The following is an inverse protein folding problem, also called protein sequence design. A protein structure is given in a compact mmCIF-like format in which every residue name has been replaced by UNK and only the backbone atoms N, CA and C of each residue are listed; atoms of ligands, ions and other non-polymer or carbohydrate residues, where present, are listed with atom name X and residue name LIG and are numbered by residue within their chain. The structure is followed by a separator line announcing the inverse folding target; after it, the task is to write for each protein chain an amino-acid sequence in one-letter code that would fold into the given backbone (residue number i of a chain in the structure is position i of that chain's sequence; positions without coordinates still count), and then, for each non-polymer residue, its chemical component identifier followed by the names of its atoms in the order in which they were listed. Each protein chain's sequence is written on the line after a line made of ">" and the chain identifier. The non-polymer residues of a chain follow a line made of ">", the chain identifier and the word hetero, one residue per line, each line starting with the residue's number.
data_IF_309843405407
#
_entry.id   IF_309843405407
#
_cell.length_a   1.000
_cell.length_b   1.000
_cell.length_c   1.000
_cell.angle_alpha   90.00
_cell.angle_beta   90.00
_cell.angle_gamma   90.00
#
_symmetry.space_group_name_H-M   'P 1'
#
loop_
_entity.id
_entity.type
_entity.pdbx_description
1 polymer ?
#
# COMPACT_ATOMS: atom_id res chain seq x y z
N UNK A 1 -33.50 -21.18 -17.47
CA UNK A 1 -32.53 -20.35 -16.68
C UNK A 1 -31.85 -21.16 -17.38
N UNK A 2 -30.32 -20.82 -18.11
CA UNK A 2 -29.13 -20.81 -18.55
C UNK A 2 -28.34 -21.01 -16.97
N UNK A 3 -27.79 -21.57 -16.75
CA UNK A 3 -26.37 -21.64 -15.61
C UNK A 3 -25.70 -20.08 -15.74
N UNK A 4 -25.31 -19.45 -15.19
CA UNK A 4 -24.68 -18.09 -15.32
C UNK A 4 -23.21 -18.85 -15.56
N UNK A 5 -22.79 -19.33 -16.43
CA UNK A 5 -21.37 -19.95 -16.34
C UNK A 5 -20.14 -19.06 -15.94
N UNK A 6 -19.60 -19.64 -14.54
CA UNK A 6 -18.86 -19.27 -13.80
C UNK A 6 -17.66 -18.76 -14.39
N UNK A 7 -17.57 -17.26 -14.12
CA UNK A 7 -16.80 -17.06 -14.80
C UNK A 7 -15.15 -17.07 -14.28
N UNK A 8 -14.63 -17.76 -14.99
CA UNK A 8 -13.17 -18.71 -14.84
C UNK A 8 -12.47 -17.35 -14.28
N UNK A 9 -12.11 -17.55 -12.99
CA UNK A 9 -10.91 -16.81 -12.27
C UNK A 9 -9.75 -17.48 -11.60
N UNK A 10 -8.73 -17.39 -11.12
CA UNK A 10 -8.22 -17.19 -10.16
C UNK A 10 -9.15 -17.02 -8.65
N UNK A 11 -8.77 -17.65 -7.63
CA UNK A 11 -9.44 -17.22 -6.62
C UNK A 11 -8.40 -16.82 -5.62
N UNK A 12 -8.31 -16.88 -4.64
CA UNK A 12 -7.85 -16.46 -3.39
C UNK A 12 -6.63 -18.05 -3.63
N UNK A 13 -6.55 -18.52 -3.36
CA UNK A 13 -6.05 -20.15 -3.65
C UNK A 13 -5.42 -20.25 -4.91
N UNK A 14 -5.70 -19.83 -6.00
CA UNK A 14 -4.98 -19.73 -6.76
C UNK A 14 -4.23 -18.62 -6.79
N UNK A 15 -4.66 -17.71 -6.52
CA UNK A 15 -3.54 -16.19 -6.20
C UNK A 15 -2.44 -17.04 -5.26
N UNK A 16 -2.68 -18.13 -4.64
CA UNK A 16 -1.41 -17.92 -3.44
C UNK A 16 -0.52 -19.23 -4.69
N UNK A 17 -0.97 -19.89 -4.99
CA UNK A 17 -0.25 -20.66 -5.97
C UNK A 17 0.43 -20.04 -6.99
N UNK A 18 0.31 -18.56 -7.27
CA UNK A 18 0.78 -18.04 -8.69
C UNK A 18 1.73 -17.41 -7.67
N UNK A 19 1.75 -17.16 -6.38
CA UNK A 19 2.66 -16.33 -5.52
C UNK A 19 4.11 -17.18 -5.51
N UNK A 20 3.92 -19.17 -4.97
CA UNK A 20 4.59 -19.67 -4.76
C UNK A 20 4.95 -20.00 -6.13
N UNK A 21 4.30 -19.45 -6.85
CA UNK A 21 5.35 -20.02 -8.52
C UNK A 21 6.37 -18.82 -9.13
N UNK A 22 5.86 -17.79 -8.47
CA UNK A 22 6.81 -16.60 -8.70
C UNK A 22 7.87 -15.91 -7.48
N UNK A 23 8.04 -17.01 -6.11
CA UNK A 23 9.24 -17.05 -5.64
C UNK A 23 8.83 -15.65 -5.00
N UNK A 24 7.46 -15.45 -4.67
CA UNK A 24 6.88 -14.21 -3.22
C UNK A 24 5.87 -14.68 -2.33
N UNK A 25 6.15 -13.14 -1.61
CA UNK A 25 4.98 -13.46 -0.40
C UNK A 25 3.86 -12.69 -0.90
N UNK A 26 2.49 -13.25 -0.63
CA UNK A 26 1.40 -13.16 -0.96
C UNK A 26 1.19 -11.58 -0.20
N UNK A 27 2.17 -11.14 1.05
CA UNK A 27 1.61 -9.88 1.34
C UNK A 27 2.53 -8.84 1.31
N UNK A 28 3.63 -9.14 -0.18
CA UNK A 28 4.82 -8.59 -0.77
C UNK A 28 4.44 -7.43 -1.88
N UNK A 29 4.45 -6.27 -1.13
CA UNK A 29 4.02 -5.31 -1.90
C UNK A 29 4.06 -5.44 -3.69
N UNK A 30 4.80 -5.80 -3.68
CA UNK A 30 5.28 -6.30 -5.53
C UNK A 30 3.73 -6.87 -6.20
N UNK A 31 3.05 -7.80 -5.08
CA UNK A 31 1.28 -8.08 -5.77
C UNK A 31 0.62 -7.14 -5.81
N UNK A 32 0.78 -5.33 -5.59
CA UNK A 32 0.15 -4.28 -5.95
C UNK A 32 0.46 -3.98 -7.18
N UNK A 33 1.45 -4.08 -7.73
CA UNK A 33 1.76 -3.53 -8.90
C UNK A 33 1.76 -4.24 -9.83
N UNK A 34 1.83 -5.95 -9.57
CA UNK A 34 0.96 -6.98 -10.36
C UNK A 34 -0.39 -6.62 -10.59
N UNK A 35 -1.18 -6.46 -9.72
CA UNK A 35 -2.43 -6.52 -9.65
C UNK A 35 -3.10 -5.27 -10.69
N UNK A 36 -1.80 -4.08 -10.34
CA UNK A 36 -2.26 -2.99 -11.25
C UNK A 36 -2.23 -3.22 -12.84
N UNK A 37 -0.48 -3.36 -12.80
CA UNK A 37 -0.84 -4.33 -14.42
C UNK A 37 -1.78 -5.51 -14.73
N UNK A 38 -2.58 -6.38 -13.80
CA UNK A 38 -3.37 -7.15 -14.44
C UNK A 38 -4.87 -6.60 -14.62
N UNK A 39 -4.92 -5.27 -14.02
CA UNK A 39 -6.13 -4.11 -13.93
C UNK A 39 -6.99 -4.44 -13.53
N UNK A 40 -6.70 -5.63 -12.32
CA UNK A 40 -7.40 -6.46 -11.43
C UNK A 40 -8.49 -5.80 -10.69
N UNK A 41 -10.12 -5.96 -10.79
CA UNK A 41 -11.18 -4.58 -10.53
C UNK A 41 -11.10 -5.28 -8.66
N UNK A 42 -10.76 -6.35 -8.18
CA UNK A 42 -11.01 -6.85 -6.82
C UNK A 42 -9.89 -7.99 -6.47
N UNK A 43 -9.33 -6.88 -4.75
CA UNK A 43 -8.53 -7.88 -4.24
C UNK A 43 -9.12 -9.53 -3.98
N UNK A 44 -7.82 -10.33 -4.22
CA UNK A 44 -7.85 -11.71 -4.01
C UNK A 44 -8.52 -12.66 -5.28
N UNK A 45 -8.95 -12.19 -6.47
CA UNK A 45 -9.81 -12.32 -7.22
C UNK A 45 -8.86 -12.20 -8.69
N UNK A 46 -8.11 -12.87 -9.61
CA UNK A 46 -8.12 -12.48 -10.99
C UNK A 46 -9.21 -13.18 -11.89
N UNK A 47 -9.85 -12.29 -12.67
CA UNK A 47 -10.74 -13.14 -13.74
C UNK A 47 -9.50 -13.40 -15.03
N UNK A 48 -9.95 -14.51 -15.93
CA UNK A 48 -9.38 -14.81 -16.98
C UNK A 48 -9.06 -13.81 -17.71
N UNK A 49 -9.53 -12.84 -17.89
CA UNK A 49 -9.61 -11.73 -18.44
C UNK A 49 -8.63 -10.83 -18.05
N UNK A 50 -8.67 -10.44 -16.83
CA UNK A 50 -7.60 -9.65 -16.46
C UNK A 50 -6.09 -10.20 -16.49
N UNK A 51 -6.26 -11.21 -16.09
CA UNK A 51 -4.92 -12.11 -15.77
C UNK A 51 -4.48 -12.10 -17.28
N UNK A 52 -5.09 -12.80 -18.76
CA UNK A 52 -4.62 -12.66 -19.98
C UNK A 52 -4.24 -11.26 -20.37
N UNK A 53 -4.97 -10.67 -19.97
CA UNK A 53 -5.08 -8.85 -20.52
C UNK A 53 -3.71 -8.33 -19.92
N UNK A 54 -3.26 -8.49 -18.61
CA UNK A 54 -1.71 -7.98 -18.03
C UNK A 54 -0.76 -8.75 -18.43
N UNK A 55 -1.00 -10.41 -18.39
CA UNK A 55 0.13 -11.27 -19.06
C UNK A 55 0.45 -10.66 -20.48
N UNK A 56 -0.57 -10.39 -21.04
CA UNK A 56 -0.11 -9.53 -22.56
C UNK A 56 0.83 -8.26 -22.47
N UNK A 57 -0.13 -7.42 -21.32
CA UNK A 57 0.92 -6.26 -21.29
C UNK A 57 2.14 -6.34 -20.69
N UNK A 58 2.38 -7.77 -19.84
CA UNK A 58 3.85 -7.40 -19.63
C UNK A 58 4.72 -8.33 -20.34
N UNK A 59 4.51 -8.60 -21.82
CA UNK A 59 4.33 -9.55 -22.50
C UNK A 59 5.43 -10.35 -22.41
N UNK A 60 4.58 -11.36 -21.28
CA UNK A 60 4.83 -13.04 -20.80
C UNK A 60 3.98 -14.41 -21.46
N UNK A 61 4.01 -14.96 -21.52
CA UNK A 61 3.43 -16.04 -22.24
C UNK A 61 3.47 -17.41 -21.42
N UNK A 62 4.85 -17.44 -20.33
CA UNK A 62 4.83 -18.07 -19.39
C UNK A 62 4.58 -17.48 -18.16
N UNK A 63 4.69 -18.80 -17.03
CA UNK A 63 4.70 -18.30 -15.37
C UNK A 63 6.67 -17.60 -14.80
N UNK A 64 7.38 -18.44 -15.70
CA UNK A 64 8.67 -18.21 -15.76
C UNK A 64 9.05 -16.46 -16.56
N UNK A 65 8.57 -16.43 -17.21
CA UNK A 65 8.20 -14.93 -18.26
C UNK A 65 8.16 -14.12 -16.86
N UNK A 66 6.89 -14.37 -16.31
CA UNK A 66 6.14 -13.28 -15.42
C UNK A 66 7.39 -13.28 -13.91
N UNK A 67 7.93 -14.13 -13.71
CA UNK A 67 8.43 -14.35 -12.03
C UNK A 67 9.73 -13.44 -12.86
N UNK A 68 9.84 -13.92 -14.21
CA UNK A 68 11.31 -12.58 -14.06
C UNK A 68 11.03 -11.47 -14.39
N UNK A 69 9.73 -10.59 -14.11
CA UNK A 69 9.60 -9.52 -14.42
C UNK A 69 9.55 -9.06 -12.97
N UNK A 70 8.84 -9.42 -12.31
CA UNK A 70 9.12 -9.19 -10.70
C UNK A 70 10.15 -8.42 -10.61
N UNK A 71 11.43 -8.50 -10.48
CA UNK A 71 12.71 -7.15 -10.36
C UNK A 71 11.90 -5.84 -10.86
N UNK A 72 11.75 -6.00 -12.35
CA UNK A 72 11.05 -4.78 -12.80
C UNK A 72 9.91 -4.26 -12.46
N UNK A 73 9.24 -5.02 -11.97
CA UNK A 73 8.11 -4.58 -10.94
C UNK A 73 7.90 -3.95 -9.65
N UNK A 74 9.45 -4.25 -9.18
CA UNK A 74 9.59 -4.06 -7.43
C UNK A 74 10.56 -2.52 -8.06
N UNK A 75 11.02 -1.91 -9.09
CA UNK A 75 11.70 -0.47 -9.58
C UNK A 75 10.25 -0.36 -9.92
N UNK A 76 9.21 -0.46 -10.45
CA UNK A 76 8.47 0.47 -10.76
C UNK A 76 8.11 1.22 -9.71
N UNK A 77 7.57 0.14 -8.39
CA UNK A 77 7.13 1.08 -7.00
C UNK A 77 8.24 1.51 -6.39
N UNK A 78 9.65 1.62 -6.84
CA UNK A 78 10.98 2.64 -6.33
C UNK A 78 10.75 3.86 -7.23
N UNK A 79 10.37 3.66 -8.19
CA UNK A 79 10.38 4.98 -9.39
C UNK A 79 8.99 5.87 -8.82
N UNK A 80 9.45 7.23 -8.57
CA UNK A 80 8.34 7.94 -8.14
C UNK A 80 7.23 8.14 -9.25
N UNK A 81 7.55 8.74 -10.19
CA UNK A 81 6.30 8.52 -11.43
C UNK A 81 5.48 7.36 -11.77
N UNK A 82 6.01 6.11 -12.20
CA UNK A 82 5.37 5.21 -11.95
C UNK A 82 5.10 4.06 -10.73
N UNK A 83 5.26 4.98 -9.26
CA UNK A 83 4.81 4.41 -8.29
C UNK A 83 3.20 4.83 -8.22
N UNK A 84 3.10 6.21 -8.47
CA UNK A 84 1.50 6.97 -8.67
C UNK A 84 0.72 6.41 -9.34
N UNK A 85 0.92 5.73 -10.37
CA UNK A 85 -0.31 4.65 -10.79
C UNK A 85 -0.67 3.40 -10.26
N UNK A 86 0.45 3.03 -9.34
CA UNK A 86 -0.42 1.91 -8.53
C UNK A 86 -0.13 2.31 -7.20
N UNK A 87 -0.50 3.22 -6.87
CA UNK A 87 -0.91 3.83 -5.17
C UNK A 87 -2.28 3.70 -5.56
N UNK A 88 -2.61 4.84 -6.82
CA UNK A 88 -3.92 5.63 -7.14
C UNK A 88 -5.13 4.52 -7.25
N UNK A 89 -4.47 3.18 -8.03
CA UNK A 89 -5.17 1.71 -8.47
C UNK A 89 -5.46 0.92 -6.89
N UNK A 90 -4.36 1.38 -5.57
CA UNK A 90 -4.78 1.03 -4.92
C UNK A 90 -6.19 0.97 -3.73
N UNK A 91 -6.38 1.77 -3.94
CA UNK A 91 -7.22 2.51 -3.44
C UNK A 91 -8.42 1.74 -3.65
N UNK A 92 -8.60 1.73 -5.44
CA UNK A 92 -9.93 1.10 -5.97
C UNK A 92 -9.95 -0.18 -5.67
N UNK A 93 -8.78 -1.11 -5.93
CA UNK A 93 -8.56 -2.55 -5.71
C UNK A 93 -8.76 -3.20 -4.43
N UNK A 94 -8.46 -2.57 -3.17
CA UNK A 94 -8.66 -2.53 -2.00
C UNK A 94 -10.13 -2.31 -1.15
N UNK A 95 -10.87 -1.35 -1.98
CA UNK A 95 -11.87 -0.70 -1.78
C UNK A 95 -12.94 -2.12 -1.53
N UNK A 96 -14.07 -2.20 -0.80
CA UNK A 96 -15.51 -2.78 -0.83
C UNK A 96 -15.79 -1.98 -2.18
N UNK A 97 -16.46 -2.46 -3.36
CA UNK A 97 -17.21 -2.01 -4.70
C UNK A 97 -18.37 -1.19 -3.95
N UNK A 98 -19.19 -1.46 -3.44
CA UNK A 98 -20.54 -0.61 -3.00
C UNK A 98 -19.81 0.13 -1.84
N UNK A 99 -18.65 0.28 -1.33
CA UNK A 99 -18.15 1.56 -0.50
C UNK A 99 -17.37 2.77 -1.81
N UNK A 100 -17.53 3.97 -1.15
CA UNK A 100 -16.93 5.17 -2.01
C UNK A 100 -15.50 5.28 -1.15
N UNK A 101 -15.38 5.10 0.16
CA UNK A 101 -13.88 4.83 1.23
C UNK A 101 -13.50 4.07 1.68
N UNK A 102 -12.47 3.66 2.04
CA UNK A 102 -11.34 2.06 2.79
C UNK A 102 -11.79 2.57 4.03
N UNK A 103 -12.00 1.35 4.51
CA UNK A 103 -11.91 1.24 6.32
C UNK A 103 -10.18 1.56 6.80
N UNK A 104 -10.27 2.50 7.75
CA UNK A 104 -8.96 2.87 8.30
C UNK A 104 -7.92 2.06 8.63
N UNK A 105 -7.80 0.92 9.05
CA UNK A 105 -7.02 -0.41 9.65
C UNK A 105 -6.98 -0.45 8.06
N UNK A 106 -7.66 -0.83 6.56
CA UNK A 106 -7.31 -1.57 5.66
C UNK A 106 -6.00 -0.22 4.92
N UNK A 107 -6.74 0.68 4.87
CA UNK A 107 -5.72 2.04 4.62
C UNK A 107 -4.33 2.14 5.68
N UNK A 108 -4.66 1.82 6.68
CA UNK A 108 -3.38 1.65 7.28
C UNK A 108 -1.97 0.70 7.09
N UNK A 109 -2.58 -0.70 7.11
CA UNK A 109 -1.88 -1.55 6.35
C UNK A 109 -1.67 -1.32 4.78
N UNK A 110 -1.98 -1.49 4.40
CA UNK A 110 -2.12 -0.57 2.67
C UNK A 110 -0.60 0.62 2.86
N UNK A 111 -0.80 1.49 3.39
CA UNK A 111 0.23 2.24 3.94
C UNK A 111 1.62 1.85 4.31
N UNK A 112 1.28 1.04 5.39
CA UNK A 112 2.49 0.58 6.10
C UNK A 112 3.57 -0.38 4.35
N UNK A 113 3.06 -0.81 4.01
CA UNK A 113 3.78 -1.73 2.47
C UNK A 113 4.05 -0.59 1.43
N UNK A 114 3.32 1.03 1.29
CA UNK A 114 3.23 1.73 0.20
C UNK A 114 4.20 2.55 0.51
N UNK A 115 3.87 3.29 1.71
CA UNK A 115 4.74 5.08 1.65
C UNK A 115 5.94 4.82 2.16
N UNK A 116 6.93 3.54 2.47
CA UNK A 116 8.23 3.11 3.01
C UNK A 116 8.72 3.85 1.47
N UNK A 117 9.94 4.92 1.47
CA UNK A 117 10.24 5.35 0.93
C UNK A 117 9.86 6.42 -0.59
N UNK A 118 8.86 6.66 0.02
CA UNK A 118 7.61 7.87 -0.98
C UNK A 118 7.22 9.04 0.22
N UNK A 119 7.30 8.35 1.50
CA UNK A 119 6.98 9.25 2.43
C UNK A 119 8.17 9.62 3.46
N UNK A 120 8.26 10.44 3.89
CA UNK A 120 9.06 10.97 5.21
C UNK A 120 9.31 10.44 6.50
N UNK A 121 7.99 10.43 6.76
CA UNK A 121 7.61 9.80 8.12
C UNK A 121 6.74 9.19 8.21
N UNK A 122 6.38 8.26 7.18
CA UNK A 122 5.21 7.15 7.44
C UNK A 122 4.96 6.56 8.68
N UNK A 123 5.61 6.36 9.73
CA UNK A 123 5.65 5.45 11.14
C UNK A 123 4.82 6.69 11.52
N UNK A 124 5.26 7.77 11.81
CA UNK A 124 4.43 8.76 12.77
C UNK A 124 2.96 9.12 11.98
N UNK A 125 3.52 9.00 10.46
CA UNK A 125 1.76 9.04 10.22
C UNK A 125 0.94 8.30 10.38
N UNK A 126 1.16 6.80 10.21
CA UNK A 126 0.38 5.37 10.46
C UNK A 126 -0.06 5.62 11.86
N UNK A 127 0.68 6.20 12.84
CA UNK A 127 0.44 6.22 14.23
C UNK A 127 -0.84 7.25 14.22
N UNK A 128 -0.34 8.66 13.73
CA UNK A 128 -0.73 9.60 13.83
C UNK A 128 -2.39 9.48 13.27
N UNK A 129 -2.56 9.17 12.01
CA UNK A 129 -4.21 8.62 11.35
C UNK A 129 -4.79 7.43 12.46
N UNK A 130 -4.18 6.59 13.06
CA UNK A 130 -5.01 5.57 13.59
C UNK A 130 -5.67 6.77 14.99
N UNK A 131 -4.80 7.55 15.48
CA UNK A 131 -5.43 8.26 16.63
C UNK A 131 -6.39 9.56 16.19
N UNK A 132 -6.04 10.17 15.09
CA UNK A 132 -6.89 11.26 14.78
C UNK A 132 -7.95 11.15 13.53
N UNK A 133 -8.10 10.35 12.69
CA UNK A 133 -8.59 10.00 11.39
C UNK A 133 -9.98 9.55 12.12
N UNK A 134 -11.30 9.40 11.25
CA UNK A 134 -12.20 8.90 11.44
C UNK A 134 -12.06 7.22 11.10
N UNK A 135 -12.92 6.49 11.10
CA UNK A 135 -13.17 5.18 10.50
C UNK A 135 -12.90 4.61 9.30
N UNK A 136 -13.09 5.59 8.39
CA UNK A 136 -12.58 5.65 6.78
C UNK A 136 -11.97 6.66 5.88
N UNK A 137 -11.04 6.43 5.22
CA UNK A 137 -10.07 6.75 4.22
C UNK A 137 -10.81 7.52 3.05
N UNK A 138 -11.11 8.49 2.87
CA UNK A 138 -11.36 8.66 1.20
C UNK A 138 -10.76 8.64 -0.06
N UNK A 139 -11.12 8.74 -0.74
CA UNK A 139 -10.19 8.76 -2.19
C UNK A 139 -8.86 10.02 -2.44
N UNK A 140 -9.87 11.44 -2.09
CA UNK A 140 -9.30 12.46 -2.07
C UNK A 140 -7.45 12.79 -1.23
N UNK A 141 -7.99 11.86 0.47
CA UNK A 141 -6.91 12.04 1.66
C UNK A 141 -5.95 11.36 0.74
N UNK A 142 -6.53 9.66 0.51
CA UNK A 142 -5.46 9.14 0.11
C UNK A 142 -4.50 9.25 -0.78
N UNK A 143 -4.94 10.11 -2.05
CA UNK A 143 -4.13 10.66 -2.93
C UNK A 143 -3.22 11.48 -2.60
N UNK A 144 -3.33 12.52 -1.83
CA UNK A 144 -3.10 13.86 -1.34
C UNK A 144 -1.58 13.21 -0.38
N UNK A 145 -2.14 11.92 0.16
CA UNK A 145 -0.67 11.65 1.47
C UNK A 145 0.40 11.62 0.38
N UNK A 146 0.43 10.40 -0.60
CA UNK A 146 1.51 10.91 -1.86
C UNK A 146 1.93 11.76 -2.12
N UNK A 147 0.87 12.69 -2.24
CA UNK A 147 1.30 14.37 -2.61
C UNK A 147 1.84 14.83 -2.16
N UNK A 148 1.66 14.93 -0.54
CA UNK A 148 2.41 15.50 0.47
C UNK A 148 3.80 14.79 0.63
N UNK A 149 4.03 13.32 0.74
CA UNK A 149 5.17 12.57 0.96
C UNK A 149 6.38 13.14 0.17
N UNK A 150 5.45 13.45 -1.52
CA UNK A 150 6.52 13.61 -2.62
C UNK A 150 7.04 14.95 -2.68
N UNK A 151 5.91 16.08 -2.15
CA UNK A 151 6.24 17.44 -2.29
C UNK A 151 6.45 18.04 -1.10
N UNK A 152 6.43 18.15 0.37
CA UNK A 152 7.01 18.01 1.64
C UNK A 152 8.47 18.03 1.78
N UNK A 153 8.99 18.56 2.18
CA UNK A 153 10.46 18.08 2.50
C UNK A 153 10.53 17.23 4.83
N UNK A 154 11.50 16.73 4.25
CA UNK A 154 11.40 16.28 6.02
C UNK A 154 11.73 17.08 6.86
N UNK A 155 11.90 17.95 6.89
CA UNK A 155 11.75 19.39 7.81
C UNK A 155 10.78 20.40 7.70
N UNK A 156 9.91 19.99 7.04
CA UNK A 156 8.31 20.92 6.69
C UNK A 156 9.15 22.33 6.58
N UNK A 157 10.16 22.44 6.16
CA UNK A 157 10.38 23.88 6.21
C UNK A 157 9.84 24.36 4.80
N UNK A 158 9.14 23.67 3.76
CA UNK A 158 8.34 24.13 2.40
C UNK A 158 6.63 23.92 2.70
N UNK A 159 6.55 23.79 3.92
CA UNK A 159 5.01 23.41 4.32
C UNK A 159 4.74 24.70 4.30
N UNK A 160 3.26 25.18 3.81
CA UNK A 160 2.64 26.24 3.73
C UNK A 160 1.31 25.20 4.38
N UNK A 161 0.83 26.79 5.41
CA UNK A 161 -0.39 26.75 6.37
C UNK A 161 -1.49 27.17 5.59
N UNK A 162 -1.38 28.14 4.37
CA UNK A 162 -2.80 28.23 3.61
C UNK A 162 -2.85 27.16 2.55
N UNK A 163 -1.83 26.30 2.65
CA UNK A 163 -2.50 25.12 1.00
C UNK A 163 -3.58 24.60 1.16
N UNK A 164 -3.76 24.11 0.22
CA UNK A 164 -5.17 23.17 -0.37
C UNK A 164 -5.26 21.60 0.84
N UNK A 165 -3.99 21.22 1.23
CA UNK A 165 -4.02 20.18 1.87
C UNK A 165 -5.04 19.84 3.02
N UNK A 166 -5.69 18.41 2.90
CA UNK A 166 -6.53 17.97 3.71
C UNK A 166 -6.51 18.18 5.44
N UNK A 167 -7.38 18.84 5.99
CA UNK A 167 -7.31 19.33 7.13
C UNK A 167 -6.31 18.36 8.16
N UNK A 168 -6.38 16.85 8.26
CA UNK A 168 -5.92 16.14 8.60
C UNK A 168 -4.37 15.71 8.13
N UNK A 169 -3.81 16.15 7.22
CA UNK A 169 -2.43 16.47 6.78
C UNK A 169 -1.99 18.25 7.36
N UNK A 170 -2.68 18.81 7.09
CA UNK A 170 -2.49 19.94 8.26
C UNK A 170 -1.87 20.07 9.33
N UNK A 171 -2.91 19.54 10.39
CA UNK A 171 -2.93 19.23 11.73
C UNK A 171 -1.40 18.08 12.00
N UNK A 172 -1.56 16.82 10.87
CA UNK A 172 -0.37 15.96 10.99
C UNK A 172 1.29 17.06 11.30
N UNK A 173 1.14 18.15 9.75
CA UNK A 173 1.84 18.59 9.74
C UNK A 173 2.56 20.04 10.72
N UNK A 174 1.30 20.66 11.37
CA UNK A 174 1.83 20.50 12.31
C UNK A 174 2.08 20.20 14.06
N UNK A 175 1.75 19.13 14.40
CA UNK A 175 2.22 18.02 14.81
C UNK A 175 3.94 17.84 14.85
N UNK A 176 4.03 17.32 13.61
CA UNK A 176 5.27 17.20 13.25
C UNK A 176 6.17 18.41 13.35
N UNK A 177 5.99 19.66 13.32
CA UNK A 177 7.03 20.65 12.79
C UNK A 177 7.44 20.98 14.27
N UNK A 178 6.10 20.69 15.77
CA UNK A 178 6.22 20.56 17.18
C UNK A 178 6.63 19.80 17.53
N UNK A 179 7.48 18.45 17.11
CA UNK A 179 7.80 16.98 17.65
C UNK A 179 9.27 17.68 17.00
N UNK A 180 9.61 18.37 15.81
CA UNK A 180 11.32 18.61 15.40
C UNK A 180 11.56 19.59 15.83
N UNK A 181 10.60 20.71 16.65
CA UNK A 181 10.92 22.00 17.34
C UNK A 181 11.75 21.22 18.86
N UNK A 182 11.13 20.76 19.63
CA UNK A 182 11.11 19.68 20.91
C UNK A 182 12.28 18.89 20.77
N UNK A 183 12.74 18.13 19.94
CA UNK A 183 13.19 16.90 20.01
C UNK A 183 14.66 17.61 19.11
N UNK A 184 14.52 18.00 17.63
CA UNK A 184 15.65 18.44 16.77
C UNK A 184 15.02 17.00 16.07
N UNK A 185 15.55 17.18 14.14
CA UNK A 185 15.13 17.07 13.37
C UNK A 185 15.89 15.04 12.97
N UNK A 186 16.81 15.34 13.26
CA UNK A 186 17.84 14.08 13.65
C UNK A 186 17.34 13.08 14.63
N UNK A 187 17.19 12.94 15.56
CA UNK A 187 16.44 12.75 16.49
C UNK A 187 15.01 12.26 15.95
N UNK A 188 14.53 12.97 15.95
CA UNK A 188 12.85 12.32 15.16
C UNK A 188 12.64 11.30 13.98
N UNK A 189 14.24 11.76 13.26
CA UNK A 189 14.44 10.62 12.12
C UNK A 189 14.78 9.50 12.60
N UNK A 190 16.09 9.75 13.59
CA UNK A 190 15.98 8.21 14.33
C UNK A 190 15.43 7.39 14.93
N UNK A 191 13.88 7.82 15.57
CA UNK A 191 12.59 7.37 16.04
C UNK A 191 12.19 7.07 14.92
N UNK A 192 12.00 7.52 13.95
CA UNK A 192 11.11 7.07 12.51
C UNK A 192 12.05 5.80 12.31
N UNK A 193 12.90 5.44 12.16
CA UNK A 193 14.01 4.38 11.74
C UNK A 193 14.06 3.72 13.07
N UNK A 194 13.44 3.57 14.23
CA UNK A 194 13.47 2.47 15.08
C UNK A 194 11.86 2.18 15.58
N UNK A 195 11.07 3.40 15.75
CA UNK A 195 9.54 2.54 15.27
C UNK A 195 9.50 1.15 14.82
N UNK A 196 9.23 0.13 15.57
CA UNK A 196 8.41 -0.97 15.19
C UNK A 196 7.12 -0.50 14.47
N UNK A 197 7.14 -1.54 13.48
CA UNK A 197 5.65 -1.49 12.95
C UNK A 197 4.77 -2.59 12.89
N UNK A 198 3.72 -2.97 12.92
CA UNK A 198 2.97 -3.76 13.78
C UNK A 198 3.28 -5.32 12.70
N UNK A 199 3.44 -5.33 11.80
CA UNK A 199 4.47 -6.48 10.95
C UNK A 199 5.02 -7.00 12.01
N UNK A 200 6.38 -6.39 12.61
CA UNK A 200 7.22 -6.71 13.34
C UNK A 200 7.11 -7.75 14.44
N UNK A 201 6.08 -7.31 14.98
CA UNK A 201 4.81 -7.85 15.93
C UNK A 201 4.27 -9.23 15.86
N UNK A 202 4.16 -9.75 14.27
CA UNK A 202 3.11 -10.99 14.28
C UNK A 202 4.33 -12.16 13.96
N UNK A 203 5.45 -11.83 13.65
CA UNK A 203 6.35 -12.28 13.72
C UNK A 203 6.93 -13.55 14.88
N UNK A 204 6.11 -13.00 16.19
CA UNK A 204 6.27 -13.16 17.66
C UNK A 204 6.07 -14.86 17.62
N UNK A 205 6.78 -15.58 18.11
CA UNK A 205 6.90 -17.23 17.92
C UNK A 205 5.69 -17.39 19.15
N UNK A 206 4.42 -17.73 18.24
CA UNK A 206 3.00 -18.27 18.86
C UNK A 206 3.85 -19.87 19.47
N UNK A 207 3.77 -19.95 21.23
CA UNK A 207 3.83 -20.93 21.82
C UNK A 207 3.16 -22.10 21.42
N UNK A 208 3.37 -23.01 20.74
CA UNK A 208 2.97 -24.51 20.99
C UNK A 208 2.07 -24.86 22.47
N UNK A 209 0.95 -24.08 22.82
CA UNK A 209 0.71 -25.52 24.00
C UNK A 209 -0.25 -26.43 23.03
N UNK A 210 0.63 -27.41 22.97
CA UNK A 210 -0.15 -29.19 22.69
C UNK A 210 -0.35 -29.30 24.09
N UNK A 211 -1.33 -29.27 24.48
CA UNK A 211 -2.36 -29.88 25.63
C UNK A 211 -2.33 -31.32 25.79
N UNK A 212 -1.54 -32.35 26.71
CA UNK A 212 -1.34 -33.57 26.47
C UNK A 212 -2.78 -34.11 27.26
#
# INVERSE_FOLDING_TARGET
>A
MHPEAEEESITDDGILALCDALGIDAQDPVMLALSCAMEAATMGIYTRKEFRCGMHKLHCSSIENLRAKIPALRNQMRDRDQFSSIYSFTFGFSKDPTQKSLALELAVGLWELLLPGHFHWPRHWLQYVRENSRSVVSKDLWLQVLDFGHQIKPDLSNYDENGAWPVLLDDFAGHMLELISQKGLATVQQEENTMSTEVDKMDGPENMLVDE
#
